data_IF_870771554603
#
_entry.id   IF_870771554603
#
_cell.length_a   1.000
_cell.length_b   1.000
_cell.length_c   1.000
_cell.angle_alpha   90.00
_cell.angle_beta   90.00
_cell.angle_gamma   90.00
#
_symmetry.space_group_name_H-M   'P 1'
#
loop_
_entity.id
_entity.type
_entity.pdbx_description
1 polymer ?
#
# COMPACT_ATOMS: atom_id res chain seq x y z
N UNK A 1 21.75 -8.19 -10.99
CA UNK A 1 21.43 -8.51 -9.65
C UNK A 1 20.17 -8.21 -9.56
N UNK A 2 19.26 -9.04 -8.61
CA UNK A 2 18.02 -8.85 -7.83
C UNK A 2 18.35 -8.05 -7.18
N UNK A 3 17.97 -6.62 -7.00
CA UNK A 3 17.64 -5.58 -5.77
C UNK A 3 16.95 -5.77 -4.95
N UNK A 4 17.42 -5.85 -4.00
CA UNK A 4 16.31 -6.29 -2.73
C UNK A 4 14.97 -5.29 -2.53
N UNK A 5 14.11 -6.03 -2.01
CA UNK A 5 12.67 -5.55 -2.06
C UNK A 5 12.24 -4.68 -0.51
N UNK A 6 13.62 -4.64 -0.13
CA UNK A 6 13.40 -4.08 0.80
C UNK A 6 14.65 -3.09 1.37
N UNK A 7 14.55 -1.74 1.81
CA UNK A 7 15.83 -0.84 2.77
C UNK A 7 15.90 -1.13 3.76
N UNK A 8 16.65 -0.76 4.89
CA UNK A 8 17.06 -0.21 6.39
C UNK A 8 17.55 1.04 5.92
N UNK A 9 17.28 1.73 6.42
CA UNK A 9 17.55 3.23 6.81
C UNK A 9 17.17 3.52 8.06
N UNK A 10 18.72 3.45 9.07
CA UNK A 10 18.84 3.77 10.42
C UNK A 10 16.94 3.22 11.29
N UNK A 11 16.30 4.09 11.19
CA UNK A 11 15.41 3.64 12.15
C UNK A 11 13.98 2.99 11.31
N UNK A 12 14.02 3.07 10.02
CA UNK A 12 13.45 2.81 9.17
C UNK A 12 12.90 1.49 8.36
N UNK A 13 12.52 0.64 7.97
CA UNK A 13 12.49 -0.19 7.08
C UNK A 13 11.04 -0.26 5.92
N UNK A 14 11.83 -0.10 5.36
CA UNK A 14 11.04 0.29 3.80
C UNK A 14 10.97 -1.13 2.97
N UNK A 15 9.73 -1.70 3.08
CA UNK A 15 9.08 -2.71 1.95
C UNK A 15 8.61 -1.69 0.89
N UNK A 16 9.07 -2.30 -0.44
CA UNK A 16 8.73 -1.71 -1.78
C UNK A 16 8.08 -2.42 -2.37
N UNK A 17 6.65 -1.90 -2.94
CA UNK A 17 6.37 -3.03 -3.88
C UNK A 17 6.95 -3.38 -5.24
N UNK A 18 6.38 -4.49 -5.84
CA UNK A 18 6.95 -4.93 -6.92
C UNK A 18 6.01 -3.86 -7.88
N UNK A 19 6.67 -3.59 -8.97
CA UNK A 19 6.32 -2.81 -10.25
C UNK A 19 5.81 -3.81 -10.95
N UNK A 20 4.16 -3.03 -11.16
CA UNK A 20 3.62 -4.36 -12.00
C UNK A 20 3.77 -4.10 -13.86
N UNK A 21 4.02 -4.62 -14.48
CA UNK A 21 4.32 -4.44 -16.19
C UNK A 21 3.58 -3.54 -16.46
N UNK A 22 4.51 -2.69 -17.20
CA UNK A 22 4.01 -1.13 -17.65
C UNK A 22 2.86 -0.84 -18.51
N UNK A 23 2.73 -2.18 -18.82
CA UNK A 23 1.14 -2.44 -19.69
C UNK A 23 0.12 -2.11 -19.24
N UNK A 24 0.14 -2.79 -17.35
CA UNK A 24 -0.62 -3.10 -16.63
C UNK A 24 -0.88 -1.64 -16.38
N UNK A 25 0.13 -0.35 -15.82
CA UNK A 25 0.13 0.63 -15.09
C UNK A 25 -0.62 1.58 -16.14
N UNK A 26 0.00 1.75 -17.23
CA UNK A 26 -0.92 2.16 -18.35
C UNK A 26 -1.93 2.02 -18.72
N UNK A 27 -2.91 1.06 -18.75
CA UNK A 27 -4.18 0.46 -18.82
C UNK A 27 -4.90 1.08 -17.28
N UNK A 28 -4.89 0.82 -16.10
CA UNK A 28 -5.05 1.48 -14.97
C UNK A 28 -5.09 2.72 -14.85
N UNK A 29 -3.98 3.62 -15.27
CA UNK A 29 -4.17 5.10 -15.51
C UNK A 29 -4.98 5.27 -16.84
N UNK A 30 -5.19 5.08 -17.79
CA UNK A 30 -5.95 5.29 -18.54
C UNK A 30 -7.83 4.86 -18.20
N UNK A 31 -7.87 4.30 -17.61
CA UNK A 31 -9.12 3.56 -16.96
C UNK A 31 -9.20 5.13 -15.83
N UNK A 32 -8.13 5.41 -14.87
CA UNK A 32 -8.36 6.55 -13.96
C UNK A 32 -8.71 7.98 -14.46
N UNK A 33 -8.08 8.26 -15.79
CA UNK A 33 -8.16 9.41 -16.31
C UNK A 33 -9.40 9.79 -16.94
N UNK A 34 -10.25 8.40 -17.58
CA UNK A 34 -11.69 8.31 -18.22
C UNK A 34 -12.31 8.30 -17.50
N UNK A 35 -12.56 7.64 -15.70
CA UNK A 35 -13.25 7.66 -15.17
C UNK A 35 -13.40 9.49 -14.81
N UNK A 36 -12.24 10.08 -14.05
CA UNK A 36 -11.72 10.99 -13.65
C UNK A 36 -12.44 12.54 -14.43
N UNK A 37 -12.46 11.86 -15.74
CA UNK A 37 -12.94 12.84 -16.89
C UNK A 37 -14.54 13.10 -17.03
N UNK A 38 -15.24 11.62 -16.82
CA UNK A 38 -16.90 11.75 -17.07
C UNK A 38 -17.16 12.62 -16.68
N UNK A 39 -17.09 13.24 -15.34
CA UNK A 39 -18.16 13.95 -14.07
C UNK A 39 -17.84 15.78 -15.20
N UNK A 40 -16.97 16.13 -15.77
CA UNK A 40 -16.11 17.35 -16.13
C UNK A 40 -16.86 17.13 -17.52
N UNK A 41 -16.86 16.18 -18.22
CA UNK A 41 -17.75 16.28 -19.74
C UNK A 41 -19.07 16.08 -19.26
N UNK A 42 -20.03 15.63 -18.67
CA UNK A 42 -21.20 15.59 -18.37
C UNK A 42 -21.87 17.12 -17.53
N UNK A 43 -21.04 17.64 -17.30
CA UNK A 43 -20.95 18.82 -16.56
C UNK A 43 -21.14 20.08 -18.04
N UNK A 44 -20.05 20.18 -18.88
CA UNK A 44 -19.85 20.84 -19.29
C UNK A 44 -21.52 20.59 -20.68
N UNK A 45 -21.47 19.16 -21.13
CA UNK A 45 -22.69 19.11 -21.76
C UNK A 45 -24.15 19.70 -21.16
N UNK A 46 -24.17 19.47 -19.90
CA UNK A 46 -25.41 20.20 -19.06
C UNK A 46 -25.20 21.74 -19.40
N UNK A 47 -24.70 22.28 -19.00
CA UNK A 47 -24.46 24.02 -19.03
C UNK A 47 -24.76 24.27 -20.18
N UNK A 48 -24.09 23.59 -21.25
CA UNK A 48 -24.13 23.93 -22.81
C UNK A 48 -25.56 23.61 -23.35
N UNK A 49 -26.51 22.80 -22.61
CA UNK A 49 -27.73 22.34 -23.24
C UNK A 49 -28.49 23.98 -22.52
N UNK A 50 -28.07 24.42 -21.41
CA UNK A 50 -29.08 25.70 -21.02
C UNK A 50 -30.42 24.76 -19.51
N UNK A 51 -30.15 23.49 -19.63
CA UNK A 51 -30.78 22.94 -18.36
C UNK A 51 -30.47 22.92 -17.11
N UNK A 52 -29.62 24.10 -17.04
CA UNK A 52 -28.91 24.40 -15.07
C UNK A 52 -28.17 23.32 -14.46
N UNK A 53 -27.84 23.31 -13.36
CA UNK A 53 -27.10 22.65 -12.77
C UNK A 53 -28.19 21.72 -12.18
N UNK A 54 -28.40 20.44 -12.24
CA UNK A 54 -28.76 19.43 -11.19
C UNK A 54 -28.56 18.42 -10.60
N UNK A 55 -28.68 17.89 -9.62
CA UNK A 55 -28.74 16.67 -8.79
C UNK A 55 -27.89 15.93 -9.29
N UNK A 56 -28.23 15.49 -10.22
CA UNK A 56 -27.54 14.24 -10.86
C UNK A 56 -25.35 14.71 -11.37
N UNK A 57 -25.99 16.19 -11.75
CA UNK A 57 -24.43 15.96 -11.42
C UNK A 57 -23.56 15.72 -10.42
N UNK A 58 -24.00 16.07 -9.40
CA UNK A 58 -22.97 15.75 -7.78
C UNK A 58 -23.07 13.93 -7.92
N UNK A 59 -23.83 13.45 -7.95
CA UNK A 59 -24.38 12.02 -8.01
C UNK A 59 -22.95 11.79 -9.35
N UNK A 60 -22.85 12.20 -10.15
CA UNK A 60 -22.12 11.76 -11.23
C UNK A 60 -20.90 12.12 -10.54
N UNK A 61 -20.19 13.29 -9.92
CA UNK A 61 -18.80 13.63 -9.55
C UNK A 61 -18.76 12.40 -7.78
N UNK A 62 -19.48 12.24 -7.06
CA UNK A 62 -19.80 11.65 -5.93
C UNK A 62 -19.22 9.96 -6.73
N UNK A 63 -20.25 9.18 -7.43
CA UNK A 63 -19.78 8.27 -7.76
C UNK A 63 -18.41 8.08 -8.97
N UNK A 64 -18.38 8.87 -9.59
CA UNK A 64 -16.98 8.66 -10.36
C UNK A 64 -15.39 9.10 -9.83
N UNK A 65 -15.45 10.06 -8.92
CA UNK A 65 -14.27 10.76 -8.23
C UNK A 65 -14.33 9.50 -6.63
N UNK A 66 -15.21 8.85 -6.48
CA UNK A 66 -15.21 7.52 -5.47
C UNK A 66 -14.49 6.50 -6.27
N UNK A 67 -14.75 6.24 -7.16
CA UNK A 67 -14.72 5.21 -8.07
C UNK A 67 -13.16 5.54 -8.64
N UNK A 68 -12.57 6.57 -9.14
CA UNK A 68 -11.80 6.77 -9.57
C UNK A 68 -10.72 7.42 -8.78
N UNK A 69 -10.93 7.77 -7.14
CA UNK A 69 -9.56 7.32 -6.14
C UNK A 69 -9.25 6.18 -5.73
N UNK A 70 -10.36 5.16 -5.69
CA UNK A 70 -9.80 3.80 -5.40
C UNK A 70 -9.10 3.27 -6.51
N UNK A 71 -9.44 3.41 -7.63
CA UNK A 71 -8.18 3.44 -8.90
C UNK A 71 -7.14 3.90 -8.93
N UNK A 72 -6.81 5.10 -8.28
CA UNK A 72 -5.84 5.84 -8.05
C UNK A 72 -5.27 5.46 -6.91
N UNK A 73 -5.89 4.82 -5.62
CA UNK A 73 -4.91 4.37 -4.75
C UNK A 73 -4.54 3.03 -5.37
N UNK A 74 -4.89 2.34 -6.41
CA UNK A 74 -4.25 0.75 -6.73
C UNK A 74 -3.46 1.35 -7.80
N UNK A 75 -3.54 1.82 -8.72
CA UNK A 75 -2.19 2.22 -9.39
C UNK A 75 -1.47 3.20 -8.98
N UNK A 76 -1.46 3.86 -8.02
CA UNK A 76 0.20 4.38 -7.19
C UNK A 76 0.79 3.23 -6.49
N UNK A 77 -0.35 2.32 -5.73
CA UNK A 77 0.46 1.06 -5.53
C UNK A 77 1.10 0.20 -6.14
N UNK A 78 0.89 -0.07 -7.40
CA UNK A 78 1.16 -0.99 -8.09
C UNK A 78 2.45 -0.20 -8.93
N UNK A 79 2.77 1.10 -8.91
CA UNK A 79 3.66 1.87 -9.63
C UNK A 79 4.81 2.15 -8.56
N UNK A 80 4.40 2.82 -7.40
CA UNK A 80 5.16 3.28 -6.06
C UNK A 80 4.89 2.98 -4.80
N UNK A 81 4.00 1.82 -4.68
CA UNK A 81 3.72 1.79 -2.73
C UNK A 81 4.19 1.58 -2.49
N UNK A 82 4.79 1.40 -1.17
CA UNK A 82 5.52 1.33 -0.02
C UNK A 82 5.62 0.76 1.26
N UNK A 83 5.83 0.06 2.15
CA UNK A 83 5.44 -0.10 3.91
C UNK A 83 6.76 0.52 4.26
N UNK A 84 6.06 1.32 5.39
CA UNK A 84 7.98 1.92 6.37
C UNK A 84 7.34 1.47 7.85
N UNK A 85 7.75 0.33 8.35
CA UNK A 85 8.21 0.29 9.60
C UNK A 85 8.79 1.15 10.47
N UNK A 86 8.45 2.03 11.50
CA UNK A 86 9.55 3.10 11.99
C UNK A 86 9.64 2.13 13.00
N UNK A 87 10.96 2.01 13.58
CA UNK A 87 11.38 1.33 15.01
C UNK A 87 11.75 2.41 15.86
N UNK A 88 10.85 2.80 16.64
CA UNK A 88 11.11 3.49 18.07
C UNK A 88 11.29 2.41 19.19
N UNK A 89 11.84 3.14 20.42
CA UNK A 89 12.57 2.43 21.21
C UNK A 89 11.12 1.79 21.90
N UNK A 90 9.85 1.52 22.38
CA UNK A 90 9.08 1.51 22.85
C UNK A 90 7.78 0.77 21.90
N UNK A 91 7.69 1.34 20.66
CA UNK A 91 6.87 0.78 19.81
C UNK A 91 7.40 0.34 18.30
N UNK A 92 6.82 -0.48 17.44
CA UNK A 92 7.00 -0.20 15.85
C UNK A 92 5.60 0.33 15.41
N UNK A 93 5.86 1.16 14.40
CA UNK A 93 4.90 2.49 13.73
C UNK A 93 4.52 1.63 12.15
N UNK A 94 3.64 0.84 11.82
CA UNK A 94 3.61 0.84 10.72
C UNK A 94 2.72 1.65 9.79
N UNK A 95 2.79 2.29 8.21
CA UNK A 95 1.94 2.67 7.52
C UNK A 95 2.49 2.31 5.30
N UNK A 96 1.46 2.31 5.34
CA UNK A 96 1.18 2.52 3.81
C UNK A 96 1.51 3.12 2.82
N UNK A 97 2.28 3.44 2.61
CA UNK A 97 2.68 4.80 1.70
C UNK A 97 2.90 4.70 0.26
N UNK A 98 1.95 5.48 -0.49
CA UNK A 98 1.77 5.78 -1.88
C UNK A 98 2.29 6.91 -2.62
N UNK A 99 3.05 7.40 -1.81
CA UNK A 99 3.90 8.77 -1.88
C UNK A 99 2.97 10.31 -2.18
N UNK A 100 1.61 9.95 -3.02
CA UNK A 100 1.23 11.02 -2.76
C UNK A 100 -0.11 11.04 -1.71
N UNK A 101 -0.33 10.08 -0.45
CA UNK A 101 -0.86 9.75 0.63
C UNK A 101 -0.55 8.58 1.12
N UNK A 102 -0.71 8.52 2.50
CA UNK A 102 -0.39 7.84 3.51
C UNK A 102 -1.83 7.21 4.29
N UNK A 103 -1.93 5.68 4.09
CA UNK A 103 -3.09 4.79 4.86
C UNK A 103 -2.83 5.38 6.41
N UNK A 104 -3.87 4.60 7.33
CA UNK A 104 -4.29 4.99 8.42
C UNK A 104 -2.97 4.15 9.07
N UNK A 105 -1.80 4.76 10.04
CA UNK A 105 -1.09 4.32 10.77
C UNK A 105 -1.18 3.42 11.73
N UNK A 106 -0.61 2.10 11.60
CA UNK A 106 -0.34 0.67 12.86
C UNK A 106 -0.12 1.08 13.97
N UNK A 107 0.07 0.78 15.44
CA UNK A 107 0.99 0.54 15.65
C UNK A 107 1.05 -1.24 16.66
N UNK A 108 2.16 -1.31 17.13
CA UNK A 108 2.31 -2.19 17.91
C UNK A 108 3.14 -2.27 19.16
N UNK A 109 3.51 -2.43 20.39
CA UNK A 109 4.14 -2.30 21.55
C UNK A 109 4.95 -3.37 21.57
N UNK A 110 6.61 -3.16 21.68
CA UNK A 110 7.59 -4.29 21.71
C UNK A 110 7.54 -5.38 22.51
N UNK A 111 6.69 -5.00 23.92
CA UNK A 111 6.44 -5.88 25.06
C UNK A 111 5.90 -7.00 24.64
N UNK A 112 6.71 -8.35 24.98
CA UNK A 112 5.87 -9.55 24.46
C UNK A 112 6.00 -9.59 22.63
N UNK A 113 6.81 -9.20 22.09
CA UNK A 113 6.92 -8.95 20.38
C UNK A 113 7.16 -10.02 20.10
N UNK A 114 6.56 -10.97 18.87
CA UNK A 114 6.70 -12.21 18.42
C UNK A 114 6.92 -12.04 16.96
N UNK A 115 7.91 -12.04 16.14
CA UNK A 115 8.25 -12.33 14.71
C UNK A 115 7.55 -13.47 14.25
N UNK A 116 6.81 -13.26 13.38
CA UNK A 116 6.13 -14.56 12.45
C UNK A 116 6.35 -14.76 11.16
N UNK A 117 6.73 -15.34 10.25
CA UNK A 117 6.41 -15.36 8.87
C UNK A 117 5.85 -16.23 8.45
N UNK A 118 4.34 -15.36 7.73
CA UNK A 118 3.73 -16.23 7.06
C UNK A 118 4.23 -16.44 5.79
N UNK A 119 4.17 -17.94 5.27
CA UNK A 119 4.21 -18.38 4.04
C UNK A 119 2.97 -18.41 3.01
N UNK A 120 3.16 -17.65 1.62
CA UNK A 120 2.27 -17.75 0.80
C UNK A 120 2.46 -19.26 -0.05
N UNK A 121 1.72 -19.98 -0.24
CA UNK A 121 1.79 -21.16 -1.27
C UNK A 121 1.54 -20.57 -2.69
N UNK A 122 2.85 -20.00 -3.66
CA UNK A 122 2.46 -19.45 -4.49
C UNK A 122 3.07 -20.87 -5.50
N UNK A 123 2.88 -21.21 -6.71
CA UNK A 123 2.65 -22.32 -7.54
C UNK A 123 4.42 -22.77 -7.99
N UNK A 124 4.36 -21.30 -8.13
CA UNK A 124 6.02 -21.07 -8.60
C UNK A 124 7.05 -21.02 -7.92
N UNK A 125 7.07 -19.68 -6.91
CA UNK A 125 7.64 -19.33 -6.16
C UNK A 125 7.56 -18.78 -4.27
N UNK A 126 8.41 -19.32 -3.47
CA UNK A 126 7.70 -19.00 -2.24
C UNK A 126 8.15 -18.12 -1.76
N UNK A 127 6.96 -17.35 -1.97
CA UNK A 127 6.81 -15.64 -1.43
C UNK A 127 6.79 -15.84 0.11
N UNK A 128 6.59 -14.38 0.90
CA UNK A 128 6.24 -14.64 2.54
C UNK A 128 5.92 -13.20 2.84
N UNK A 129 5.17 -12.95 4.31
CA UNK A 129 5.05 -11.53 4.52
C UNK A 129 5.20 -12.00 5.96
N UNK A 130 6.20 -10.53 6.62
CA UNK A 130 6.32 -10.63 8.04
C UNK A 130 5.00 -10.06 8.92
N UNK A 131 4.49 -10.81 9.80
CA UNK A 131 3.74 -10.46 10.74
C UNK A 131 4.08 -10.10 12.35
N UNK A 132 3.91 -9.25 12.79
CA UNK A 132 4.70 -8.67 14.20
C UNK A 132 3.39 -8.88 14.72
N UNK A 133 3.94 -9.68 16.08
CA UNK A 133 2.35 -9.62 17.03
C UNK A 133 2.66 -9.92 18.28
N UNK A 134 1.82 -9.13 19.23
CA UNK A 134 1.78 -9.89 20.38
C UNK A 134 0.44 -10.55 21.01
N UNK A 135 0.44 -10.63 22.92
CA UNK A 135 -0.88 -11.08 23.26
C UNK A 135 -2.16 -10.50 22.55
N UNK A 136 -2.41 -8.92 22.74
CA UNK A 136 -3.53 -8.37 22.03
C UNK A 136 -3.75 -7.99 20.28
N UNK A 137 -2.56 -7.88 20.42
CA UNK A 137 -2.63 -6.80 18.73
C UNK A 137 -1.47 -7.70 17.60
N UNK A 138 -1.94 -7.62 16.26
CA UNK A 138 -1.31 -7.67 15.47
C UNK A 138 -1.19 -7.01 14.33
N UNK A 139 0.43 -7.22 13.72
CA UNK A 139 0.34 -5.65 12.60
C UNK A 139 1.50 -6.82 11.63
N UNK A 140 0.74 -6.69 10.27
CA UNK A 140 1.20 -7.91 9.37
C UNK A 140 1.50 -6.52 8.25
N UNK A 141 2.58 -6.98 7.89
CA UNK A 141 2.86 -6.07 6.03
C UNK A 141 2.13 -7.19 5.24
N UNK A 142 2.11 -6.47 3.96
CA UNK A 142 0.79 -6.41 3.09
C UNK A 142 1.64 -7.04 1.85
N UNK A 143 2.90 -6.48 1.54
CA UNK A 143 3.66 -6.82 0.68
C UNK A 143 4.78 -8.31 0.93
N UNK A 144 4.36 -9.01 -0.04
CA UNK A 144 4.76 -10.27 -0.95
C UNK A 144 6.22 -9.92 -0.98
N UNK A 145 7.72 -10.73 -0.07
CA UNK A 145 8.87 -10.48 -0.91
C UNK A 145 9.00 -11.99 -0.72
N UNK A 146 10.51 -12.42 -0.97
CA UNK A 146 11.06 -13.20 -1.28
C UNK A 146 11.22 -14.45 0.56
N UNK A 147 11.25 -15.64 1.08
CA UNK A 147 11.55 -16.11 2.36
C UNK A 147 12.65 -15.70 2.80
N UNK A 148 13.94 -15.39 2.25
CA UNK A 148 15.07 -15.17 2.55
C UNK A 148 15.26 -13.55 2.58
N UNK A 149 14.09 -12.75 2.55
CA UNK A 149 14.18 -11.18 2.57
C UNK A 149 13.61 -11.12 3.86
N UNK A 150 12.43 -11.79 4.33
CA UNK A 150 11.50 -11.75 5.17
C UNK A 150 12.23 -12.27 6.55
N UNK A 151 13.01 -13.18 6.59
CA UNK A 151 13.67 -13.63 7.61
C UNK A 151 15.03 -12.96 7.85
N UNK A 152 15.55 -12.43 6.40
CA UNK A 152 16.49 -11.34 6.98
C UNK A 152 16.15 -10.09 7.73
N UNK A 153 14.56 -9.45 7.43
CA UNK A 153 14.28 -8.42 8.30
C UNK A 153 13.89 -8.92 9.52
N UNK A 154 12.99 -10.17 9.91
CA UNK A 154 13.08 -11.00 11.45
C UNK A 154 14.28 -10.76 11.96
N UNK A 155 15.26 -11.34 11.30
CA UNK A 155 16.26 -10.83 11.99
C UNK A 155 16.95 -9.93 12.57
N UNK A 156 16.76 -8.74 12.02
CA UNK A 156 17.22 -7.79 11.94
C UNK A 156 16.31 -7.10 13.73
N UNK A 157 15.05 -7.21 12.98
CA UNK A 157 13.78 -6.57 14.42
C UNK A 157 14.23 -7.55 15.37
N UNK A 158 14.39 -8.77 15.40
CA UNK A 158 15.39 -9.72 16.47
C UNK A 158 16.16 -9.55 17.41
N UNK A 159 17.27 -8.48 16.65
CA UNK A 159 18.66 -8.10 16.73
C UNK A 159 18.38 -7.12 17.40
N UNK A 160 17.55 -5.92 17.01
CA UNK A 160 17.44 -4.51 16.79
C UNK A 160 16.64 -4.47 18.61
N UNK A 161 15.75 -5.64 19.13
CA UNK A 161 15.36 -5.40 20.63
C UNK A 161 15.70 -6.61 21.18
N UNK A 162 16.37 -7.47 20.84
CA UNK A 162 17.11 -8.70 21.62
C UNK A 162 15.56 -9.94 22.05
N UNK A 163 14.73 -9.93 21.16
CA UNK A 163 13.74 -10.55 20.65
C UNK A 163 14.22 -12.07 20.68
N UNK A 164 14.51 -13.43 21.07
CA UNK A 164 14.13 -14.72 20.41
C UNK A 164 13.37 -14.96 19.18
#
# INVERSE_FOLDING_TARGET
MKNKQFNIDDNHLIISARKSPIFIRIVLTTFLVLIALIPIAVTIFVLKSGEGPFIGIVFSFLLCWGIGFYLLKLTLWNSVGREILSMETEKISYVADYRLFKDRHKEIEIQDLETELIREEQFDKPLGRLRLKTKSNSLETVLQMKISEVEELRKEIQTRYNIA
#
